data_IF_300901585614
#
_entry.id   IF_300901585614
#
_cell.length_a   1.000
_cell.length_b   1.000
_cell.length_c   1.000
_cell.angle_alpha   90.00
_cell.angle_beta   90.00
_cell.angle_gamma   90.00
#
_symmetry.space_group_name_H-M   'P 1'
#
loop_
_entity.id
_entity.type
_entity.pdbx_description
1 polymer ?
#
# COMPACT_ATOMS: atom_id res chain seq x y z
N UNK A 1 8.30 -24.04 -0.23
CA UNK A 1 7.07 -23.61 0.70
C UNK A 1 7.67 -22.41 1.57
N UNK A 2 7.80 -21.26 1.05
CA UNK A 2 8.08 -20.34 1.56
C UNK A 2 7.55 -19.52 2.47
N UNK A 3 8.13 -19.02 3.68
CA UNK A 3 7.94 -18.65 5.20
C UNK A 3 8.12 -17.08 4.83
N UNK A 4 7.13 -16.48 5.44
CA UNK A 4 6.98 -14.89 5.63
C UNK A 4 6.60 -14.49 6.88
N UNK A 5 7.79 -13.57 7.35
CA UNK A 5 7.78 -13.00 8.72
C UNK A 5 7.17 -11.81 8.86
N UNK A 6 6.03 -11.39 9.70
CA UNK A 6 5.57 -10.20 10.33
C UNK A 6 6.02 -9.72 11.35
N UNK A 7 6.72 -8.32 11.50
CA UNK A 7 7.08 -7.73 12.65
C UNK A 7 6.10 -6.59 12.49
N UNK A 8 5.27 -6.51 13.60
CA UNK A 8 4.64 -5.23 13.04
C UNK A 8 3.18 -5.93 12.61
N UNK A 9 2.20 -6.97 13.24
CA UNK A 9 0.93 -6.80 12.75
C UNK A 9 -0.47 -5.89 13.04
N UNK A 10 0.19 -4.58 12.28
CA UNK A 10 -0.80 -3.58 12.22
C UNK A 10 -1.82 -3.94 10.91
N UNK A 11 -2.41 -2.48 10.75
CA UNK A 11 -3.99 -2.72 9.59
C UNK A 11 -3.09 -3.27 8.29
N UNK A 12 -1.72 -2.67 7.89
CA UNK A 12 -1.30 -2.77 6.41
C UNK A 12 -0.68 -4.33 6.52
N UNK A 13 -0.11 -4.96 7.56
CA UNK A 13 0.27 -6.11 7.34
C UNK A 13 -0.66 -7.32 7.54
N UNK A 14 -1.77 -7.18 8.25
CA UNK A 14 -2.68 -7.54 8.33
C UNK A 14 -3.80 -8.18 6.88
N UNK A 15 -3.67 -6.94 5.96
CA UNK A 15 -4.08 -6.70 4.92
C UNK A 15 -3.25 -7.62 4.12
N UNK A 16 -1.78 -7.42 3.85
CA UNK A 16 -0.60 -8.38 3.20
C UNK A 16 -0.99 -9.34 3.05
N UNK A 17 -0.90 -9.98 4.79
CA UNK A 17 -1.21 -11.87 4.90
C UNK A 17 -2.34 -12.01 4.63
N UNK A 18 -3.69 -11.55 4.57
CA UNK A 18 -5.14 -11.70 4.17
C UNK A 18 -4.69 -11.81 2.46
N UNK A 19 -4.31 -10.87 2.51
CA UNK A 19 -4.64 -10.77 0.62
C UNK A 19 -3.41 -11.54 -0.05
N UNK A 20 -2.19 -11.96 0.17
CA UNK A 20 -1.44 -13.07 0.16
C UNK A 20 -1.90 -14.33 0.24
N UNK A 21 -2.38 -14.96 1.48
CA UNK A 21 -3.33 -15.94 1.91
C UNK A 21 -4.30 -16.50 0.53
N UNK A 22 -5.04 -15.16 0.20
CA UNK A 22 -5.97 -15.42 -0.43
C UNK A 22 -5.40 -15.49 -1.83
N UNK A 23 -4.53 -15.37 -2.48
CA UNK A 23 -3.71 -14.86 -3.77
C UNK A 23 -3.54 -16.49 -4.08
N UNK A 24 -2.27 -16.96 -2.65
CA UNK A 24 -1.79 -18.34 -3.13
C UNK A 24 -3.37 -19.58 -3.45
N UNK A 25 -4.12 -19.38 -2.60
CA UNK A 25 -5.26 -20.32 -2.76
C UNK A 25 -6.23 -20.22 -4.09
N UNK A 26 -5.87 -19.17 -4.43
CA UNK A 26 -6.50 -18.90 -5.92
C UNK A 26 -5.33 -19.51 -7.05
N UNK A 27 -4.55 -19.95 -7.60
CA UNK A 27 -3.18 -20.25 -7.99
C UNK A 27 -2.63 -21.58 -8.02
N UNK A 28 -3.34 -22.03 -6.71
CA UNK A 28 -3.22 -23.80 -6.25
C UNK A 28 -4.62 -24.52 -6.74
N UNK A 29 -4.47 -25.01 -7.84
CA UNK A 29 -5.52 -25.98 -7.70
C UNK A 29 -4.97 -27.02 -6.63
N UNK A 30 -5.92 -27.53 -5.49
CA UNK A 30 -5.95 -28.05 -4.80
C UNK A 30 -5.07 -29.18 -4.00
N UNK A 31 -3.45 -28.72 -4.90
CA UNK A 31 -2.39 -29.37 -4.12
C UNK A 31 -1.55 -28.62 -2.79
N UNK A 32 -0.89 -29.39 -2.00
CA UNK A 32 -0.61 -28.42 -1.02
C UNK A 32 0.85 -28.17 -0.87
N UNK A 33 1.37 -28.04 -1.96
CA UNK A 33 3.24 -28.04 -2.34
C UNK A 33 3.34 -26.32 -2.92
N UNK A 34 2.41 -25.41 -2.46
CA UNK A 34 2.89 -23.79 -2.99
C UNK A 34 2.13 -23.34 -1.83
N UNK A 35 1.71 -23.47 -0.88
CA UNK A 35 0.84 -22.56 0.09
C UNK A 35 2.30 -21.54 1.06
N UNK A 36 2.19 -19.99 1.06
CA UNK A 36 2.51 -19.29 1.69
C UNK A 36 2.73 -19.77 3.33
N UNK A 37 3.77 -19.86 3.98
CA UNK A 37 3.42 -19.70 5.85
C UNK A 37 3.55 -18.24 6.36
N UNK A 38 2.67 -18.10 7.33
CA UNK A 38 2.85 -16.33 7.53
C UNK A 38 3.28 -16.86 9.54
N UNK A 39 4.31 -16.12 9.84
CA UNK A 39 5.02 -16.14 11.04
C UNK A 39 4.56 -14.76 11.28
N UNK A 40 3.81 -14.17 12.87
CA UNK A 40 3.07 -13.11 13.27
C UNK A 40 4.00 -12.96 14.27
N UNK A 41 4.48 -11.78 14.96
CA UNK A 41 5.03 -10.76 15.82
C UNK A 41 3.55 -10.47 17.20
N UNK A 42 4.17 -11.20 18.39
CA UNK A 42 3.31 -11.11 19.56
C UNK A 42 2.81 -10.17 19.75
N UNK A 43 3.16 -8.85 19.54
CA UNK A 43 3.18 -7.60 20.13
C UNK A 43 1.25 -7.19 19.78
N UNK A 44 1.26 -7.23 18.75
CA UNK A 44 -0.62 -7.27 18.22
C UNK A 44 -1.19 -8.33 18.83
N UNK A 45 -1.49 -8.56 20.20
CA UNK A 45 -1.49 -9.81 19.99
C UNK A 45 -3.33 -10.58 19.60
N UNK A 46 -4.23 -9.37 19.26
CA UNK A 46 -5.47 -9.73 19.16
C UNK A 46 -5.45 -9.61 17.99
N UNK A 47 -4.82 -9.29 16.56
CA UNK A 47 -4.71 -9.22 15.17
C UNK A 47 -4.04 -10.43 14.91
N UNK A 48 -2.89 -10.48 15.53
CA UNK A 48 -1.96 -11.93 15.53
C UNK A 48 -2.87 -12.91 15.55
N UNK A 49 -3.55 -13.08 17.14
CA UNK A 49 -4.52 -14.67 17.23
C UNK A 49 -5.66 -14.92 16.33
N UNK A 50 -6.24 -13.79 15.95
CA UNK A 50 -7.60 -13.40 14.71
C UNK A 50 -6.98 -14.02 13.35
N UNK A 51 -5.97 -13.17 12.80
CA UNK A 51 -4.84 -14.05 11.79
C UNK A 51 -4.60 -15.18 11.95
N UNK A 52 -4.09 -15.66 12.79
CA UNK A 52 -3.85 -17.26 13.05
C UNK A 52 -5.17 -18.26 13.21
N UNK A 53 -6.25 -17.60 13.66
CA UNK A 53 -7.49 -18.43 14.02
C UNK A 53 -7.98 -18.38 12.39
N UNK A 54 -8.11 -18.28 11.52
CA UNK A 54 -8.66 -17.88 10.34
C UNK A 54 -7.76 -18.35 8.94
N UNK A 55 -6.91 -18.00 9.45
CA UNK A 55 -5.79 -18.55 7.69
C UNK A 55 -4.81 -19.74 8.67
N UNK A 56 -5.19 -20.84 8.07
CA UNK A 56 -4.72 -22.30 8.50
C UNK A 56 -3.00 -22.17 8.33
N UNK A 57 -1.86 -21.52 7.46
CA UNK A 57 -1.03 -21.20 7.20
C UNK A 57 -0.53 -20.07 8.16
N UNK A 58 -1.05 -19.66 9.13
CA UNK A 58 -0.81 -18.44 9.73
C UNK A 58 -0.37 -19.20 11.39
N UNK A 59 0.96 -18.39 11.92
CA UNK A 59 0.92 -18.77 13.22
C UNK A 59 1.39 -17.42 14.28
N UNK A 60 1.50 -17.71 15.12
CA UNK A 60 1.61 -16.33 16.21
C UNK A 60 3.21 -17.26 17.44
N UNK A 61 3.92 -16.03 17.13
CA UNK A 61 5.64 -16.40 17.29
C UNK A 61 5.60 -15.99 18.69
N UNK A 62 6.76 -16.60 19.72
CA UNK A 62 6.80 -16.13 20.84
C UNK A 62 7.06 -15.02 20.92
N UNK A 63 8.14 -14.60 20.10
CA UNK A 63 9.02 -13.01 20.01
C UNK A 63 9.29 -12.77 18.54
N UNK A 64 9.62 -11.62 18.25
CA UNK A 64 10.69 -11.10 16.67
C UNK A 64 11.41 -11.60 16.59
N UNK A 65 12.42 -11.77 17.40
CA UNK A 65 13.60 -12.85 17.03
C UNK A 65 12.97 -14.14 16.76
N UNK A 66 11.76 -14.83 17.27
CA UNK A 66 11.50 -16.29 16.92
C UNK A 66 10.56 -16.13 15.24
N UNK A 67 10.14 -14.78 14.78
CA UNK A 67 10.10 -13.73 13.75
C UNK A 67 11.05 -14.59 12.35
N UNK A 68 11.90 -13.75 12.95
CA UNK A 68 13.32 -13.68 11.96
C UNK A 68 13.47 -15.29 12.09
N UNK A 69 13.88 -15.70 13.06
CA UNK A 69 14.68 -17.29 12.92
C UNK A 69 13.66 -18.38 11.80
N UNK A 70 12.75 -18.39 11.87
CA UNK A 70 11.62 -19.07 11.59
C UNK A 70 11.51 -18.87 9.88
N UNK A 71 11.34 -17.55 9.59
CA UNK A 71 11.19 -16.80 7.85
C UNK A 71 12.21 -16.82 6.98
N UNK A 72 11.95 -17.22 5.61
CA UNK A 72 12.93 -16.49 4.50
C UNK A 72 13.17 -15.04 4.44
N UNK A 73 11.46 -14.77 4.78
CA UNK A 73 11.57 -12.96 4.29
C UNK A 73 10.98 -12.23 5.94
N UNK A 74 11.06 -11.55 6.02
CA UNK A 74 11.06 -10.37 6.93
C UNK A 74 10.29 -9.48 6.65
N UNK A 75 9.09 -9.13 6.94
CA UNK A 75 8.34 -8.19 6.43
C UNK A 75 7.95 -7.05 7.52
N UNK A 76 8.90 -6.32 7.81
CA UNK A 76 8.80 -5.15 9.05
C UNK A 76 7.82 -4.13 8.68
N UNK A 77 6.61 -4.34 9.47
CA UNK A 77 5.48 -3.14 9.31
C UNK A 77 5.03 -2.20 10.53
N UNK A 78 6.32 -2.00 11.58
CA UNK A 78 6.15 -1.46 12.27
C UNK A 78 5.87 0.35 12.32
N UNK A 79 5.29 1.05 13.13
CA UNK A 79 5.57 2.81 12.97
C UNK A 79 6.91 2.94 13.53
N UNK A 80 7.35 3.93 12.50
CA UNK A 80 8.46 4.94 12.24
C UNK A 80 9.43 4.75 13.41
N UNK A 81 8.27 5.56 14.33
CA UNK A 81 9.07 5.70 15.84
C UNK A 81 9.59 4.54 16.80
N UNK A 82 9.18 3.25 16.32
CA UNK A 82 9.51 2.00 17.04
C UNK A 82 10.37 1.50 16.20
N UNK A 83 11.33 1.37 15.14
CA UNK A 83 11.59 0.63 14.42
C UNK A 83 12.91 0.62 14.62
N UNK A 84 13.39 2.07 15.31
CA UNK A 84 14.80 1.57 15.50
C UNK A 84 14.84 0.77 17.16
N UNK A 85 13.92 0.60 17.49
CA UNK A 85 14.18 -0.25 19.10
C UNK A 85 13.93 -1.59 18.42
N UNK A 86 12.87 -1.75 17.75
CA UNK A 86 12.25 -3.48 17.23
C UNK A 86 13.61 -3.86 16.54
N UNK A 87 14.15 -2.85 15.23
CA UNK A 87 15.53 -3.58 14.84
C UNK A 87 16.96 -3.82 15.76
N UNK A 88 17.38 -2.51 16.85
CA UNK A 88 18.02 -2.89 17.60
C UNK A 88 18.15 -4.25 18.28
N UNK A 89 17.14 -4.65 18.79
CA UNK A 89 17.07 -6.36 19.51
C UNK A 89 17.10 -7.22 18.15
N UNK A 90 17.14 -7.02 17.34
CA UNK A 90 16.84 -8.05 16.33
C UNK A 90 18.21 -8.79 15.52
N UNK A 91 18.48 -9.95 15.65
CA UNK A 91 19.73 -10.23 14.78
C UNK A 91 19.29 -10.77 13.69
N UNK A 92 19.23 -10.51 12.57
CA UNK A 92 19.02 -10.44 11.15
C UNK A 92 20.32 -11.25 10.29
N UNK A 93 20.02 -12.66 10.06
CA UNK A 93 21.41 -13.10 8.84
C UNK A 93 21.53 -12.62 7.56
N UNK A 94 22.37 -12.00 7.05
CA UNK A 94 22.70 -11.50 5.89
C UNK A 94 21.98 -12.21 4.48
N UNK A 95 21.84 -13.52 4.99
CA UNK A 95 20.92 -14.42 3.56
C UNK A 95 19.59 -13.89 3.61
N UNK A 96 18.92 -13.25 4.92
CA UNK A 96 17.58 -13.21 4.66
C UNK A 96 17.19 -11.70 4.15
N UNK A 97 16.39 -11.65 3.19
CA UNK A 97 15.60 -10.43 2.97
C UNK A 97 14.78 -9.81 3.86
N UNK A 98 14.85 -8.69 3.73
CA UNK A 98 13.77 -7.55 4.85
C UNK A 98 13.07 -6.54 3.53
N UNK A 99 11.83 -6.83 3.88
CA UNK A 99 11.00 -6.04 3.55
C UNK A 99 10.12 -4.96 3.74
N UNK A 100 10.68 -3.45 3.75
CA UNK A 100 9.96 -2.84 4.83
C UNK A 100 9.08 -1.59 4.07
N UNK A 101 8.10 -2.08 4.94
CA UNK A 101 6.78 -1.17 4.83
C UNK A 101 7.12 -0.01 6.18
N UNK A 102 7.98 0.21 6.67
CA UNK A 102 8.12 1.22 7.24
C UNK A 102 8.33 2.74 6.52
N UNK A 103 7.50 4.16 6.83
CA UNK A 103 7.27 4.70 6.25
C UNK A 103 8.35 5.93 6.47
N UNK A 104 8.91 6.58 5.69
CA UNK A 104 10.22 7.31 5.86
C UNK A 104 11.24 7.34 6.24
N UNK A 105 11.00 5.87 6.14
CA UNK A 105 12.89 5.31 7.09
C UNK A 105 13.90 5.15 5.73
N UNK A 106 14.46 6.15 5.26
CA UNK A 106 15.23 5.41 3.86
C UNK A 106 16.41 4.40 4.00
N UNK A 107 17.08 3.67 3.19
CA UNK A 107 17.53 1.77 2.84
C UNK A 107 18.94 2.51 4.44
N UNK A 108 19.70 3.35 4.08
CA UNK A 108 21.02 3.35 4.93
C UNK A 108 20.40 3.49 6.15
N UNK A 109 19.43 4.18 6.88
CA UNK A 109 18.78 4.44 8.32
C UNK A 109 18.79 2.92 8.48
N UNK A 110 17.88 1.95 7.74
CA UNK A 110 17.45 0.71 7.66
C UNK A 110 18.72 -0.27 8.04
N UNK A 111 19.60 -0.17 7.05
CA UNK A 111 21.18 -1.04 6.95
C UNK A 111 21.63 -0.58 8.23
N UNK A 112 21.61 0.99 8.54
CA UNK A 112 22.23 0.91 10.25
C UNK A 112 21.94 0.17 11.20
N UNK A 113 20.99 -0.06 11.23
CA UNK A 113 20.69 -0.84 12.30
C UNK A 113 20.18 -2.20 11.86
N UNK A 114 21.14 -2.39 10.67
CA UNK A 114 20.92 -4.46 10.75
C UNK A 114 22.30 -4.52 10.41
N UNK A 115 23.32 -5.10 11.42
CA UNK A 115 25.00 -4.95 11.08
C UNK A 115 25.37 -6.51 10.29
N UNK A 116 24.37 -7.32 9.97
CA UNK A 116 25.09 -8.71 9.25
C UNK A 116 24.24 -7.93 7.48
N UNK A 117 23.98 -6.72 7.87
CA UNK A 117 24.20 -6.68 5.93
C UNK A 117 23.04 -7.34 5.48
N UNK A 118 21.48 -8.11 5.54
CA UNK A 118 20.74 -8.80 4.78
C UNK A 118 20.06 -7.36 3.91
N UNK A 119 19.68 -8.08 2.50
CA UNK A 119 19.16 -7.41 1.98
C UNK A 119 18.09 -6.63 2.16
N UNK A 120 17.70 -5.50 1.45
CA UNK A 120 16.58 -5.01 2.46
C UNK A 120 15.57 -4.04 1.13
N UNK A 121 14.13 -4.57 0.74
CA UNK A 121 13.83 -4.21 -0.02
C UNK A 121 12.54 -3.20 0.58
N UNK A 122 12.29 -1.95 0.52
CA UNK A 122 11.48 -0.66 0.62
C UNK A 122 9.82 -1.05 0.04
N UNK A 123 9.09 -1.24 0.63
CA UNK A 123 7.30 -1.24 -0.12
C UNK A 123 6.69 -0.05 0.65
N UNK A 124 5.56 0.41 -0.55
CA UNK A 124 4.80 1.31 0.41
C UNK A 124 3.34 0.59 -0.18
N UNK A 125 2.59 -0.40 0.68
CA UNK A 125 1.41 -1.23 0.22
C UNK A 125 0.31 -0.05 0.59
N UNK A 126 -0.64 -0.30 0.19
CA UNK A 126 -2.09 0.42 0.41
C UNK A 126 -3.09 -0.60 0.71
N UNK A 127 -4.22 -0.30 2.09
CA UNK A 127 -4.89 -1.42 1.63
C UNK A 127 -5.94 -1.80 1.15
N UNK A 128 -5.69 -1.42 -0.18
CA UNK A 128 -6.26 -2.43 -1.31
C UNK A 128 -5.52 -3.35 -1.73
N UNK A 129 -4.45 -3.96 -0.98
CA UNK A 129 -3.45 -5.21 -1.19
C UNK A 129 -4.40 -6.46 -0.03
N UNK A 130 -5.38 -5.92 0.59
CA UNK A 130 -6.39 -7.11 0.77
C UNK A 130 -7.28 -7.89 0.12
N UNK A 131 -7.83 -6.99 -1.18
CA UNK A 131 -8.99 -7.57 -1.84
C UNK A 131 -7.79 -7.59 -3.25
N UNK A 132 -6.66 -7.70 -3.02
CA UNK A 132 -5.60 -7.86 -4.39
C UNK A 132 -5.54 -6.87 -5.56
N UNK A 133 -6.35 -5.49 -5.35
CA UNK A 133 -6.54 -4.54 -6.06
C UNK A 133 -5.33 -3.81 -6.11
N UNK A 134 -4.51 -3.56 -5.48
CA UNK A 134 -3.46 -2.01 -4.67
C UNK A 134 -2.07 -2.81 -6.20
N UNK A 135 -1.43 -1.42 -6.63
CA UNK A 135 -0.45 -1.82 -6.90
C UNK A 135 0.90 -1.03 -5.68
N UNK A 136 1.82 -2.25 -5.25
CA UNK A 136 2.58 -1.50 -4.22
C UNK A 136 3.51 -0.90 -4.96
N UNK A 137 4.21 0.51 -4.12
CA UNK A 137 5.87 0.38 -4.95
C UNK A 137 6.49 -0.51 -4.19
N UNK A 138 7.99 -0.38 -4.77
CA UNK A 138 8.54 -0.99 -4.88
C UNK A 138 10.34 -0.23 -4.78
N UNK A 139 11.47 -0.39 -3.66
CA UNK A 139 12.51 0.03 -3.98
C UNK A 139 13.98 -0.71 -3.32
N UNK A 140 14.99 -1.31 -3.78
CA UNK A 140 15.27 -1.46 -5.09
C UNK A 140 14.26 -2.59 -5.54
N UNK A 141 14.43 -2.75 -6.76
CA UNK A 141 13.57 -3.90 -7.76
C UNK A 141 14.37 -5.26 -7.27
N UNK A 142 13.12 -6.28 -6.80
CA UNK A 142 13.74 -7.37 -6.30
C UNK A 142 13.00 -8.50 -6.58
N UNK A 143 13.40 -9.35 -7.28
CA UNK A 143 12.09 -10.51 -8.19
C UNK A 143 11.22 -11.55 -6.68
N UNK A 144 11.97 -12.05 -6.11
CA UNK A 144 11.37 -12.35 -4.90
C UNK A 144 10.20 -11.75 -4.18
N UNK A 145 10.58 -10.69 -4.46
CA UNK A 145 9.70 -9.70 -3.35
C UNK A 145 8.32 -9.24 -4.53
N UNK A 146 8.70 -9.29 -5.88
CA UNK A 146 8.24 -8.33 -7.37
C UNK A 146 6.96 -10.19 -7.12
N UNK A 147 7.57 -11.17 -7.38
CA UNK A 147 6.31 -12.07 -7.29
C UNK A 147 5.20 -12.21 -5.96
N UNK A 148 5.74 -11.80 -4.99
CA UNK A 148 4.81 -11.93 -3.46
C UNK A 148 3.80 -10.62 -4.03
N UNK A 149 4.31 -9.30 -4.47
CA UNK A 149 3.47 -8.34 -5.00
C UNK A 149 2.70 -8.42 -6.13
N UNK A 150 2.67 -9.38 -7.06
CA UNK A 150 2.10 -9.37 -7.78
C UNK A 150 0.63 -10.77 -7.21
N UNK A 151 0.54 -11.51 -6.24
CA UNK A 151 -0.35 -11.78 -5.81
C UNK A 151 -1.36 -10.74 -4.53
N UNK A 152 -0.70 -9.88 -4.56
CA UNK A 152 -1.37 -8.48 -4.03
C UNK A 152 -1.98 -7.44 -4.98
N UNK A 153 -1.59 -7.86 -6.19
CA UNK A 153 -2.34 -7.06 -7.64
C UNK A 153 -1.35 -5.75 -8.05
N UNK A 154 -0.10 -6.68 -8.10
CA UNK A 154 1.05 -5.75 -8.58
C UNK A 154 1.98 -4.67 -7.93
N UNK A 155 3.04 -4.36 -8.94
CA UNK A 155 4.60 -3.77 -8.23
C UNK A 155 4.81 -2.67 -9.42
N UNK A 156 5.27 -1.68 -8.96
CA UNK A 156 5.87 -0.71 -9.35
C UNK A 156 7.00 -0.48 -8.76
N UNK A 157 8.27 -0.96 -9.15
CA UNK A 157 9.74 -0.81 -8.71
C UNK A 157 10.13 0.78 -9.36
N UNK A 158 11.21 1.49 -8.44
CA UNK A 158 11.30 2.99 -8.58
C UNK A 158 12.35 2.32 -9.04
N UNK A 159 13.18 3.27 -9.84
CA UNK A 159 14.86 3.16 -10.55
C UNK A 159 16.29 3.64 -9.17
N UNK A 160 15.25 4.44 -8.41
CA UNK A 160 16.16 5.10 -7.42
C UNK A 160 15.34 5.78 -5.82
N UNK A 161 15.74 5.83 -4.97
CA UNK A 161 15.24 6.15 -3.69
C UNK A 161 14.59 7.81 -3.94
N UNK A 162 14.81 8.71 -4.32
CA UNK A 162 14.66 9.36 -5.20
C UNK A 162 12.34 9.63 -5.49
N UNK A 163 12.47 8.47 -6.83
CA UNK A 163 11.65 8.08 -7.51
C UNK A 163 10.53 7.65 -6.76
N UNK A 164 11.31 6.51 -5.44
CA UNK A 164 10.25 6.00 -4.42
C UNK A 164 9.63 6.44 -3.89
N UNK A 165 10.78 7.85 -3.28
CA UNK A 165 9.84 9.24 -2.22
C UNK A 165 8.75 9.47 -2.67
N UNK A 166 8.93 9.90 -4.19
CA UNK A 166 7.43 10.59 -4.89
C UNK A 166 6.51 9.82 -4.63
N UNK A 167 6.98 8.22 -4.85
CA UNK A 167 5.53 7.55 -4.99
C UNK A 167 4.97 7.72 -3.54
N UNK A 168 6.20 7.25 -2.66
CA UNK A 168 5.74 7.76 -1.23
C UNK A 168 4.25 9.12 -0.94
N UNK A 169 4.98 10.59 -1.40
CA UNK A 169 4.32 11.76 -1.48
C UNK A 169 2.99 11.57 -2.10
N UNK A 170 2.74 10.88 -3.75
CA UNK A 170 1.51 10.73 -3.70
C UNK A 170 0.39 10.31 -3.32
N UNK A 171 1.00 9.00 -2.09
CA UNK A 171 -0.23 8.16 -1.28
C UNK A 171 -0.96 9.42 -0.41
N UNK A 172 -0.47 10.48 0.20
CA UNK A 172 -0.69 11.43 0.69
C UNK A 172 -2.31 12.05 0.00
N UNK A 173 -2.53 11.42 -1.03
CA UNK A 173 -3.39 12.06 -1.65
C UNK A 173 -5.07 11.09 -1.39
N UNK A 174 -5.24 10.19 -0.79
CA UNK A 174 -6.34 9.44 -1.06
C UNK A 174 -7.12 10.34 -0.08
N UNK A 175 -6.75 10.99 1.24
CA UNK A 175 -7.78 11.46 1.90
C UNK A 175 -8.25 12.73 0.96
N UNK A 176 -7.50 13.79 0.14
CA UNK A 176 -7.58 14.67 -0.74
C UNK A 176 -8.96 14.40 -1.34
N UNK A 177 -9.09 12.66 -2.13
CA UNK A 177 -10.09 12.14 -2.79
C UNK A 177 -11.38 12.03 -2.24
N UNK A 178 -10.92 11.47 -1.31
CA UNK A 178 -12.34 11.80 0.08
C UNK A 178 -12.79 12.57 0.11
N UNK A 179 -12.00 14.04 0.22
CA UNK A 179 -12.75 15.46 0.92
C UNK A 179 -13.73 15.83 -0.55
N UNK A 180 -12.89 15.68 -1.94
CA UNK A 180 -13.48 15.96 -2.89
C UNK A 180 -15.20 15.47 -3.25
N UNK A 181 -15.11 14.02 -2.68
CA UNK A 181 -15.81 13.57 -2.79
C UNK A 181 -16.99 14.03 -1.82
N UNK A 182 -16.69 14.45 -0.64
CA UNK A 182 -17.47 14.81 0.60
C UNK A 182 -18.35 15.75 0.03
N UNK A 183 -17.24 16.98 -0.45
CA UNK A 183 -17.84 18.03 -1.34
C UNK A 183 -19.04 18.08 -2.10
N UNK A 184 -18.75 17.27 -2.96
CA UNK A 184 -20.00 17.11 -4.41
C UNK A 184 -20.78 16.54 -3.35
N UNK A 185 -20.88 15.48 -2.74
CA UNK A 185 -22.41 15.12 -1.60
C UNK A 185 -22.70 16.13 -1.05
N UNK A 186 -21.75 16.97 -0.48
CA UNK A 186 -22.60 18.41 0.36
C UNK A 186 -23.40 19.34 -0.25
N UNK A 187 -22.55 19.29 -1.93
CA UNK A 187 -23.52 20.53 -2.94
C UNK A 187 -24.76 19.66 -3.17
N UNK A 188 -24.93 18.54 -3.26
CA UNK A 188 -25.84 18.26 -3.37
C UNK A 188 -27.10 18.29 -2.31
N UNK A 189 -26.19 18.26 -0.97
CA UNK A 189 -27.38 18.03 0.63
C UNK A 189 -27.90 19.54 0.45
N UNK A 190 -27.32 20.37 -0.43
CA UNK A 190 -27.70 21.99 -0.54
C UNK A 190 -28.55 22.78 -2.02
N UNK A 191 -28.20 21.22 -2.51
CA UNK A 191 -29.94 21.41 -4.00
C UNK A 191 -31.40 20.74 -3.09
N UNK A 192 -30.89 19.71 -1.93
CA UNK A 192 -31.98 19.68 -1.24
C UNK A 192 -32.17 18.20 -1.55
N UNK A 193 -31.08 17.13 -1.40
CA UNK A 193 -30.66 15.81 -1.56
C UNK A 193 -31.07 15.64 0.35
N UNK A 194 -31.26 14.44 0.69
CA UNK A 194 -30.97 13.74 1.53
C UNK A 194 -29.46 13.14 1.61
N UNK A 195 -28.87 13.24 2.97
CA UNK A 195 -27.33 13.14 2.79
C UNK A 195 -27.26 11.53 2.25
N UNK A 196 -28.61 10.66 3.13
CA UNK A 196 -28.15 9.09 2.41
C UNK A 196 -28.08 8.72 1.10
N UNK A 197 -29.52 9.57 -0.09
CA UNK A 197 -29.26 9.09 -0.91
C UNK A 197 -28.35 10.13 -1.68
N UNK A 198 -27.75 11.21 -1.44
CA UNK A 198 -26.40 11.92 -1.95
C UNK A 198 -25.02 11.21 -2.18
N UNK A 199 -25.02 10.77 -0.87
CA UNK A 199 -23.74 9.22 -0.56
C UNK A 199 -23.83 8.14 -1.34
N UNK A 200 -24.82 7.87 -1.48
CA UNK A 200 -25.23 6.11 -2.42
C UNK A 200 -25.06 6.45 -3.87
N UNK A 201 -25.34 7.69 -3.98
CA UNK A 201 -25.27 8.15 -5.93
C UNK A 201 -23.79 8.28 -6.10
N UNK A 202 -23.16 9.11 -5.57
CA UNK A 202 -21.68 9.77 -5.57
C UNK A 202 -20.79 8.34 -5.25
N UNK A 203 -20.91 7.44 -4.62
CA UNK A 203 -20.50 6.14 -3.79
C UNK A 203 -19.92 5.35 -5.19
N UNK A 204 -21.83 5.34 -5.98
CA UNK A 204 -22.09 4.01 -7.26
C UNK A 204 -21.37 5.10 -8.68
N UNK A 205 -21.09 6.37 -8.79
CA UNK A 205 -20.65 7.09 -8.94
C UNK A 205 -19.02 6.41 -9.71
N UNK A 206 -18.19 7.34 -8.56
CA UNK A 206 -17.00 6.34 -8.43
C UNK A 206 -16.75 5.17 -8.06
N UNK A 207 -17.30 4.36 -7.76
CA UNK A 207 -17.12 2.61 -8.11
C UNK A 207 -16.97 2.19 -9.41
N UNK A 208 -17.91 2.66 -10.48
CA UNK A 208 -17.87 3.38 -12.07
C UNK A 208 -16.42 3.31 -12.35
N UNK A 209 -16.21 4.70 -12.32
CA UNK A 209 -15.13 4.90 -12.44
C UNK A 209 -13.64 4.20 -12.16
N UNK A 210 -13.69 3.87 -10.91
CA UNK A 210 -12.63 2.79 -10.72
C UNK A 210 -12.70 1.60 -10.79
N UNK A 211 -13.77 0.87 -11.82
CA UNK A 211 -14.01 -0.21 -12.59
C UNK A 211 -13.52 0.16 -13.84
N UNK A 212 -13.38 1.28 -14.30
CA UNK A 212 -12.74 1.54 -15.58
C UNK A 212 -11.44 2.11 -15.57
N UNK A 213 -10.84 2.26 -14.22
CA UNK A 213 -9.48 2.46 -14.13
C UNK A 213 -8.76 1.23 -14.12
N UNK A 214 -9.18 -0.12 -13.55
CA UNK A 214 -8.64 -1.12 -13.34
C UNK A 214 -8.57 -2.32 -14.43
N UNK A 215 -10.14 -1.54 -15.58
CA UNK A 215 -10.23 -2.60 -16.70
C UNK A 215 -9.09 -2.13 -17.88
N UNK A 216 -8.92 -1.12 -17.81
CA UNK A 216 -7.82 -0.03 -18.97
C UNK A 216 -6.94 -0.10 -18.85
N UNK A 217 -5.96 0.04 -20.06
CA UNK A 217 -4.22 0.28 -19.26
C UNK A 217 -4.11 1.61 -20.41
N UNK A 218 -5.08 2.09 -20.91
CA UNK A 218 -5.12 3.63 -21.51
C UNK A 218 -4.38 4.91 -20.55
N UNK A 219 -3.50 5.34 -21.23
CA UNK A 219 -3.11 6.28 -20.09
C UNK A 219 -3.97 7.27 -20.01
N UNK A 220 -3.97 7.79 -18.58
CA UNK A 220 -4.99 8.52 -17.95
C UNK A 220 -5.37 10.26 -18.92
N UNK A 221 -4.48 10.50 -18.97
CA UNK A 221 -5.26 11.62 -20.38
C UNK A 221 -6.04 11.18 -20.89
N UNK A 222 -5.82 10.32 -22.10
CA UNK A 222 -7.01 9.46 -22.87
C UNK A 222 -8.50 9.22 -22.41
N UNK A 223 -8.08 8.92 -20.80
CA UNK A 223 -9.86 8.59 -20.40
C UNK A 223 -9.99 9.53 -19.75
N UNK A 224 -9.47 10.90 -19.50
CA UNK A 224 -10.19 12.24 -19.54
C UNK A 224 -10.98 12.57 -20.93
N UNK A 225 -9.92 12.32 -21.79
CA UNK A 225 -10.60 12.92 -23.27
C UNK A 225 -11.83 12.23 -23.58
N UNK A 226 -11.96 10.81 -23.46
CA UNK A 226 -12.76 9.89 -23.09
C UNK A 226 -14.56 10.45 -23.00
N UNK A 227 -14.17 10.69 -21.82
CA UNK A 227 -15.57 11.28 -20.98
C UNK A 227 -15.89 12.90 -20.95
N UNK A 228 -15.31 13.73 -21.99
CA UNK A 228 -15.57 14.71 -22.54
C UNK A 228 -15.95 14.90 -23.84
N UNK A 229 -17.25 14.68 -23.68
CA UNK A 229 -17.84 15.51 -25.10
C UNK A 229 -17.59 17.28 -25.27
N UNK A 230 -17.28 17.82 -26.32
CA UNK A 230 -17.39 19.00 -26.83
C UNK A 230 -18.84 19.91 -26.82
N UNK A 231 -18.37 20.88 -25.43
CA UNK A 231 -19.66 21.72 -25.02
C UNK A 231 -20.34 20.99 -23.66
N UNK A 232 -19.96 19.91 -23.52
CA UNK A 232 -20.44 18.97 -22.52
C UNK A 232 -20.16 19.33 -21.02
N UNK A 233 -21.36 18.57 -20.06
CA UNK A 233 -20.77 18.73 -18.50
C UNK A 233 -19.49 18.74 -17.99
N UNK A 234 -19.23 17.49 -18.14
CA UNK A 234 -17.61 17.00 -17.77
C UNK A 234 -16.48 18.18 -18.43
N UNK A 235 -16.92 18.23 -19.32
CA UNK A 235 -15.47 19.57 -20.08
C UNK A 235 -15.82 20.63 -19.33
N UNK A 236 -17.01 21.20 -19.46
CA UNK A 236 -17.20 22.34 -17.76
C UNK A 236 -16.75 22.37 -16.92
N UNK A 237 -16.84 21.08 -16.06
CA UNK A 237 -16.39 21.23 -14.52
C UNK A 237 -15.01 20.73 -14.58
N UNK A 238 -14.42 20.52 -15.93
CA UNK A 238 -13.09 19.96 -15.57
C UNK A 238 -11.95 21.35 -15.83
N UNK A 239 -12.93 22.17 -16.81
CA UNK A 239 -12.06 22.99 -17.27
C UNK A 239 -12.40 24.52 -16.06
N UNK A 240 -13.51 24.32 -15.47
CA UNK A 240 -13.31 25.63 -14.60
C UNK A 240 -13.21 25.44 -12.79
N UNK A 241 -13.18 23.66 -13.26
CA UNK A 241 -12.60 23.78 -11.84
C UNK A 241 -10.93 22.90 -11.77
N UNK A 242 -10.47 22.10 -12.71
CA UNK A 242 -9.24 21.84 -12.93
C UNK A 242 -8.46 22.95 -13.75
N UNK A 243 -8.50 23.97 -13.75
CA UNK A 243 -7.80 25.29 -14.48
C UNK A 243 -6.10 25.14 -14.05
N UNK A 244 -5.26 25.78 -14.54
CA UNK A 244 -4.06 25.66 -14.81
C UNK A 244 -3.71 26.10 -13.24
N UNK A 245 -4.75 26.91 -12.28
CA UNK A 245 -4.40 27.31 -10.65
C UNK A 245 -4.27 26.35 -10.04
N UNK A 246 -5.58 25.72 -10.14
CA UNK A 246 -6.02 24.21 -9.34
C UNK A 246 -5.14 23.06 -9.39
N UNK A 247 -3.95 23.10 -10.30
CA UNK A 247 -3.21 22.16 -10.93
C UNK A 247 -2.17 22.38 -10.16
N UNK A 248 -2.02 23.67 -10.13
CA UNK A 248 -0.42 24.04 -9.99
C UNK A 248 -0.45 23.97 -8.63
N UNK A 249 -1.66 24.11 -7.57
CA UNK A 249 -1.93 23.80 -6.50
C UNK A 249 -1.73 22.63 -5.84
N UNK A 250 -2.67 21.76 -6.14
CA UNK A 250 -2.07 20.52 -6.29
C UNK A 250 -0.73 19.82 -6.54
N UNK A 251 0.07 20.58 -7.67
CA UNK A 251 1.42 20.07 -7.27
C UNK A 251 2.10 20.73 -6.61
N UNK A 252 2.31 22.00 -5.73
CA UNK A 252 2.79 22.32 -4.79
C UNK A 252 2.39 21.67 -3.50
N UNK A 253 1.23 21.08 -3.13
CA UNK A 253 1.19 20.58 -1.96
C UNK A 253 1.80 19.05 -2.33
N UNK A 254 2.38 18.84 -3.29
CA UNK A 254 2.76 16.95 -3.45
C UNK A 254 4.50 17.46 -3.59
N UNK A 255 4.87 18.64 -3.99
CA UNK A 255 6.08 18.86 -3.49
C UNK A 255 6.34 19.34 -2.35
N UNK A 256 5.46 20.32 -1.19
CA UNK A 256 5.46 19.79 0.02
C UNK A 256 5.52 19.17 0.87
N UNK A 257 5.14 18.17 0.76
CA UNK A 257 4.22 16.51 0.84
C UNK A 257 6.16 15.95 0.93
N UNK A 258 6.25 15.42 -0.38
CA UNK A 258 7.67 15.05 -0.46
C UNK A 258 9.33 15.84 -0.26
N UNK A 259 9.27 17.25 0.11
CA UNK A 259 9.97 17.96 0.73
C UNK A 259 10.21 17.11 2.42
N UNK A 260 8.76 16.95 2.41
CA UNK A 260 8.59 16.12 4.32
C UNK A 260 8.86 14.67 4.30
N UNK A 261 8.62 13.92 3.11
CA UNK A 261 9.17 12.98 3.09
C UNK A 261 10.61 12.82 3.06
N UNK A 262 11.40 13.62 2.23
CA UNK A 262 12.87 13.74 2.11
C UNK A 262 13.64 13.92 3.03
N UNK A 263 12.99 14.90 4.37
CA UNK A 263 13.80 15.65 5.91
C UNK A 263 13.99 17.19 4.62
N UNK A 264 13.73 17.28 3.93
CA UNK A 264 14.20 19.05 3.12
C UNK A 264 12.81 19.76 3.89
N UNK A 265 12.47 19.41 4.45
CA UNK A 265 10.78 20.69 5.21
C UNK A 265 11.84 21.16 6.59
#
# INVERSE_FOLDING_TARGET
MSTIGFIGVGEIASAMVEGLSAGTAAEDGDGPGNRLRFVLSPRSADRARHLADTIETAEVAESNQDVVDRSDLVALAVLPQQAADVLGDLDVPAEKTVVSAVAGMPTDELSALLPHGPAIVRIIPLPAVRERKGVTAMFPADRDVEALLDLLGGSVAADDETKFSTLSAVTATMSAHFAFLQTITAWLVDQGWDQADADHFIRGQFVGLGTTLAETTEPIADLVAAHETPGGLNEQVNRDWMDETNRANLASALDGVFARVTGDA
#
